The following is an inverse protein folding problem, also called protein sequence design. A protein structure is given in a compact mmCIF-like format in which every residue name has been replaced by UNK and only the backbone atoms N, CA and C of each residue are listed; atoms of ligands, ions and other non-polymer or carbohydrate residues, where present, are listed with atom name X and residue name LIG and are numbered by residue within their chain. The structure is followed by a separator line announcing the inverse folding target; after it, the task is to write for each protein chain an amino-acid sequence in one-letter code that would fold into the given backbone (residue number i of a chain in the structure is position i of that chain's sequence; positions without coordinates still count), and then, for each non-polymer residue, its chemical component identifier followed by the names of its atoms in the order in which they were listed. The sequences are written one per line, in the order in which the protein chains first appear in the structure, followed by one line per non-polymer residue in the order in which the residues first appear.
data_IF_758807534834
#
_entry.id   IF_758807534834
#
_cell.length_a   1.000
_cell.length_b   1.000
_cell.length_c   1.000
_cell.angle_alpha   90.00
_cell.angle_beta   90.00
_cell.angle_gamma   90.00
#
_symmetry.space_group_name_H-M   'P 1'
#
loop_
_entity.id
_entity.type
_entity.pdbx_description
1 polymer ?
#
# COMPACT_ATOMS: atom_id res chain seq x y z
N UNK A 1 4.74 -17.00 1.76
CA UNK A 1 4.04 -16.22 1.46
C UNK A 1 2.86 -16.22 0.38
N UNK A 2 1.66 -16.41 0.44
CA UNK A 2 0.24 -16.07 -0.42
C UNK A 2 0.42 -15.57 -1.64
N UNK A 3 1.92 -15.31 -2.11
CA UNK A 3 1.71 -13.95 -3.13
C UNK A 3 1.15 -13.11 -3.24
N UNK A 4 0.46 -12.31 -2.50
CA UNK A 4 -0.25 -11.17 -2.20
C UNK A 4 0.58 -10.33 -1.79
N UNK A 5 0.25 -8.68 -2.21
CA UNK A 5 0.97 -7.36 -1.72
C UNK A 5 0.11 -7.13 -0.59
N UNK A 6 0.77 -6.99 0.74
CA UNK A 6 0.36 -6.32 1.94
C UNK A 6 0.69 -4.88 2.44
N UNK A 7 2.02 -4.82 1.94
CA UNK A 7 2.78 -3.50 2.61
C UNK A 7 3.36 -2.94 1.46
N UNK A 8 3.98 -1.81 1.39
CA UNK A 8 4.96 -0.95 0.58
C UNK A 8 5.81 0.18 1.46
N UNK A 9 6.71 -0.28 1.89
CA UNK A 9 7.44 1.12 2.30
C UNK A 9 8.32 1.82 1.55
N UNK A 10 8.22 2.61 1.28
CA UNK A 10 9.04 4.05 0.00
C UNK A 10 9.54 5.38 0.87
N UNK A 11 10.43 5.44 0.61
CA UNK A 11 10.91 6.76 0.69
C UNK A 11 11.32 7.62 -0.05
N UNK A 12 10.54 8.55 -0.59
CA UNK A 12 10.37 9.33 -1.81
C UNK A 12 9.59 10.35 -1.91
N UNK A 13 9.42 11.40 -2.67
CA UNK A 13 8.73 12.45 -2.52
C UNK A 13 7.23 12.15 -2.14
N UNK A 14 6.63 13.30 -1.20
CA UNK A 14 5.30 13.40 -1.04
C UNK A 14 4.53 13.13 -2.17
N UNK A 15 3.68 11.78 -2.48
CA UNK A 15 2.82 11.29 -1.11
C UNK A 15 3.53 9.77 -0.68
N UNK A 16 4.56 9.44 -1.40
CA UNK A 16 5.09 8.18 -1.29
C UNK A 16 6.22 8.41 -0.35
N UNK A 17 6.19 8.79 0.62
CA UNK A 17 6.85 8.76 1.88
C UNK A 17 6.67 8.39 2.61
N UNK A 18 6.88 7.08 2.85
CA UNK A 18 5.78 6.01 4.55
C UNK A 18 5.74 5.06 3.63
N UNK A 19 4.54 4.34 4.65
CA UNK A 19 3.84 2.81 4.13
C UNK A 19 2.69 2.91 3.42
N UNK A 20 2.54 2.27 2.83
CA UNK A 20 1.66 2.16 1.55
C UNK A 20 0.43 0.63 2.16
N UNK A 21 -0.64 0.50 2.41
CA UNK A 21 -1.37 -0.51 2.86
C UNK A 21 -1.97 -0.70 1.98
N UNK A 22 -1.81 -2.39 1.30
CA UNK A 22 -2.64 -2.72 0.05
C UNK A 22 -4.14 -3.42 0.33
N UNK A 23 -4.70 -2.59 0.04
CA UNK A 23 -5.74 -3.34 0.87
C UNK A 23 -7.06 -2.70 -1.04
N UNK A 24 -8.34 -2.50 -0.92
CA UNK A 24 -9.14 -2.31 -1.34
C UNK A 24 -10.15 -1.63 -0.60
N UNK A 25 -11.14 -0.12 -1.29
CA UNK A 25 -12.26 0.50 -0.56
C UNK A 25 -12.90 -0.20 0.35
N UNK A 26 -13.54 -1.59 -0.02
CA UNK A 26 -14.34 -2.15 0.61
C UNK A 26 -13.91 -2.56 2.20
N UNK A 27 -12.72 -2.39 2.62
CA UNK A 27 -11.99 -2.81 3.57
C UNK A 27 -11.28 -1.42 4.37
N UNK A 28 -11.03 -0.35 3.56
CA UNK A 28 -11.00 1.08 4.25
C UNK A 28 -11.50 1.65 5.10
N UNK A 29 -13.00 1.32 5.81
CA UNK A 29 -13.53 1.77 7.24
C UNK A 29 -13.05 0.87 8.12
N UNK A 30 -12.97 -0.26 8.18
CA UNK A 30 -12.38 -1.36 9.03
C UNK A 30 -11.29 -0.88 9.19
N UNK A 31 -10.25 -0.54 8.11
CA UNK A 31 -9.20 -0.27 8.78
C UNK A 31 -8.54 1.24 9.55
N UNK A 32 -9.57 2.33 9.26
CA UNK A 32 -9.60 3.95 9.74
C UNK A 32 -10.67 3.67 10.84
N UNK A 33 -11.39 2.74 11.12
CA UNK A 33 -11.87 2.82 12.88
C UNK A 33 -10.71 2.05 13.54
N UNK A 34 -9.82 1.39 12.66
CA UNK A 34 -8.86 1.11 14.20
C UNK A 34 -7.64 1.57 13.86
N UNK A 35 -6.92 2.49 12.91
CA UNK A 35 -6.12 3.23 12.55
C UNK A 35 -6.50 4.69 12.00
N UNK A 36 -7.22 5.54 12.16
CA UNK A 36 -7.52 6.77 12.42
C UNK A 36 -6.32 7.66 11.59
N UNK A 37 -5.59 7.41 11.81
CA UNK A 37 -3.87 8.46 11.06
C UNK A 37 -3.53 7.71 9.92
N UNK A 38 -4.72 6.78 9.14
CA UNK A 38 -4.80 6.12 7.64
C UNK A 38 -5.08 6.83 6.76
N UNK A 39 -4.73 7.46 5.72
CA UNK A 39 -4.74 7.93 4.67
C UNK A 39 -5.51 7.91 3.45
N UNK A 40 -6.09 7.64 2.56
CA UNK A 40 -6.26 7.12 1.22
C UNK A 40 -5.14 7.81 0.42
N UNK A 41 -4.61 6.82 -0.52
CA UNK A 41 -3.17 7.49 -0.95
C UNK A 41 -3.78 8.24 -2.33
N UNK A 42 -3.41 9.30 -3.01
CA UNK A 42 -3.48 10.29 -3.68
C UNK A 42 -3.75 9.93 -5.29
N UNK A 43 -2.78 9.57 -5.47
CA UNK A 43 -2.02 8.84 -6.58
C UNK A 43 -3.07 6.75 -6.84
N UNK A 44 -2.87 6.17 -5.03
CA UNK A 44 -3.13 5.18 -5.56
C UNK A 44 -4.90 4.46 -4.75
N UNK A 45 -5.44 5.27 -5.41
CA UNK A 45 -7.07 5.97 -4.49
C UNK A 45 -7.41 4.49 -3.98
N UNK A 46 -7.23 3.34 -4.30
CA UNK A 46 -7.62 1.83 -3.68
C UNK A 46 -6.79 1.30 -2.53
N UNK A 47 -5.74 2.39 -1.79
CA UNK A 47 -4.75 1.87 -0.87
C UNK A 47 -5.09 2.77 -0.15
N UNK A 48 -4.13 2.36 1.35
CA UNK A 48 -4.67 3.17 2.38
C UNK A 48 -2.66 3.77 2.27
N UNK A 49 -2.75 5.04 3.12
CA UNK A 49 -1.13 5.34 3.24
C UNK A 49 -1.12 6.28 4.52
N UNK A 50 0.12 5.81 5.04
CA UNK A 50 0.67 6.01 6.70
C UNK A 50 1.84 7.03 6.27
N UNK A 51 1.56 8.42 6.16
CA UNK A 51 3.14 9.56 5.90
C UNK A 51 4.02 9.08 7.21
N UNK A 52 5.62 9.44 6.61
CA UNK A 52 6.67 9.20 7.18
C UNK A 52 6.37 10.46 8.58
N UNK A 53 5.64 11.53 8.25
CA UNK A 53 5.64 12.65 9.02
C UNK A 53 4.67 12.05 9.47
N UNK A 54 3.93 11.37 10.45
CA UNK A 54 2.99 11.37 11.27
C UNK A 54 3.36 10.66 12.32
N UNK A 55 3.00 11.58 14.04
CA UNK A 55 3.83 11.22 14.74
C UNK A 55 3.64 9.91 15.67
N UNK A 56 2.71 8.96 15.04
CA UNK A 56 2.56 7.38 15.51
C UNK A 56 3.39 6.69 15.04
N UNK A 57 4.35 7.64 13.82
CA UNK A 57 4.59 6.46 12.56
C UNK A 57 5.02 5.26 13.12
N UNK A 58 6.33 4.88 13.65
CA UNK A 58 6.46 3.89 14.04
C UNK A 58 5.65 2.73 15.10
N UNK A 59 4.74 3.61 15.61
CA UNK A 59 3.89 2.43 16.11
C UNK A 59 2.84 2.01 15.19
N UNK A 60 2.36 2.73 14.73
CA UNK A 60 1.01 2.15 13.69
C UNK A 60 2.15 1.40 12.37
N UNK A 61 3.16 1.71 11.94
CA UNK A 61 4.08 0.77 10.60
C UNK A 61 4.21 -0.54 11.45
N UNK A 62 4.60 -0.44 13.31
CA UNK A 62 4.56 -2.08 13.74
C UNK A 62 3.37 -2.45 13.44
N UNK A 63 2.54 -2.39 13.82
CA UNK A 63 1.27 -2.55 13.67
C UNK A 63 0.41 -3.16 12.56
N UNK A 64 1.06 -2.60 11.41
CA UNK A 64 0.49 -2.94 10.20
C UNK A 64 1.67 -4.38 9.69
N UNK A 65 2.80 -3.81 9.82
CA UNK A 65 3.63 -5.58 9.87
C UNK A 65 2.95 -6.14 10.95
N UNK A 66 2.34 -5.87 11.88
CA UNK A 66 1.66 -7.31 12.78
C UNK A 66 0.60 -8.01 11.87
N UNK A 67 -0.25 -6.86 11.80
CA UNK A 67 -1.55 -7.56 10.58
C UNK A 67 -0.76 -8.16 9.45
N UNK A 68 -0.04 -7.54 8.66
CA UNK A 68 0.21 -8.40 7.15
C UNK A 68 1.16 -9.51 7.69
N UNK A 69 1.65 -9.85 8.85
CA UNK A 69 2.25 -11.01 9.63
C UNK A 69 1.23 -12.14 9.72
N UNK A 70 0.36 -11.85 10.45
CA UNK A 70 -0.96 -12.75 10.59
C UNK A 70 -1.79 -12.85 9.46
N UNK A 71 -1.81 -12.36 8.32
CA UNK A 71 -2.42 -11.94 7.11
C UNK A 71 -3.78 -11.72 6.95
N UNK A 72 -3.88 -10.19 7.40
CA UNK A 72 -4.91 -9.66 8.34
C UNK A 72 -6.11 -10.04 6.84
N UNK A 73 -7.58 -10.22 6.72
CA UNK A 73 -7.97 -10.28 5.72
C UNK A 73 -8.21 -9.01 4.90
N UNK A 74 -8.19 -8.37 5.72
CA UNK A 74 -8.38 -6.71 5.72
C UNK A 74 -6.75 -6.23 4.51
N UNK A 75 -6.04 -6.99 4.90
CA UNK A 75 -4.98 -6.72 3.52
C UNK A 75 -4.61 -7.55 2.96
N UNK A 76 -3.60 -7.62 1.58
CA UNK A 76 -3.88 -8.20 1.15
C UNK A 76 -3.89 -7.64 -0.34
N UNK A 77 -3.75 -7.34 -1.79
CA UNK A 77 -3.89 -7.66 -3.01
C UNK A 77 -2.69 -8.39 -3.92
N UNK A 78 -4.04 -9.17 -4.76
CA UNK A 78 -3.22 -10.07 -5.62
C UNK A 78 -2.40 -9.27 -6.66
N UNK A 79 -1.12 -9.38 -6.78
CA UNK A 79 -0.06 -8.44 -8.13
C UNK A 79 -0.78 -8.97 -8.96
N UNK A 80 -1.24 -7.57 -9.89
CA UNK A 80 -1.67 -8.06 -11.72
C UNK A 80 -0.43 -8.46 -12.01
N UNK A 81 -0.16 -9.41 -12.71
CA UNK A 81 0.85 -10.07 -13.29
C UNK A 81 1.41 -9.16 -14.33
N UNK A 82 2.49 -8.62 -14.24
CA UNK A 82 2.95 -7.77 -15.34
C UNK A 82 2.83 -8.52 -16.29
N UNK A 83 2.09 -7.86 -17.42
CA UNK A 83 2.54 -8.17 -18.89
C UNK A 83 3.66 -7.55 -19.39
N UNK A 84 4.38 -8.96 -19.74
CA UNK A 84 5.82 -8.63 -19.81
C UNK A 84 5.50 -7.47 -21.20
N UNK A 85 6.50 -6.45 -21.34
CA UNK A 85 6.22 -5.11 -21.98
C UNK A 85 7.02 -5.85 -22.77
N UNK A 86 6.20 -5.88 -24.29
CA UNK A 86 6.85 -6.14 -25.66
C UNK A 86 8.19 -5.22 -25.78
N UNK A 87 9.00 -5.26 -26.37
CA UNK A 87 9.92 -4.60 -26.50
C UNK A 87 9.49 -3.48 -27.80
N UNK A 88 9.26 -2.36 -27.95
CA UNK A 88 8.45 -1.22 -28.58
C UNK A 88 9.01 -1.97 -30.36
N UNK A 89 8.06 -2.28 -30.82
CA UNK A 89 8.53 -1.79 -31.99
C UNK A 89 8.45 -0.63 -32.56
N UNK A 90 9.21 -0.31 -33.76
CA UNK A 90 9.92 0.64 -34.06
C UNK A 90 9.11 1.68 -34.63
N UNK A 91 9.47 3.01 -34.85
CA UNK A 91 9.43 3.84 -36.44
C UNK A 91 10.10 5.47 -36.11
N UNK A 92 11.10 6.41 -35.86
CA UNK A 92 11.21 7.15 -37.28
C UNK A 92 9.92 8.14 -37.26
N UNK A 93 10.55 9.70 -36.77
CA UNK A 93 11.80 10.42 -37.81
C UNK A 93 12.46 11.29 -36.73
#
# INVERSE_FOLDING_TARGET
MDGALYLVVADRDIPWNGVMVCTSHDRHAALLADMPSLLPHPELGKWLYLPQTDEAFETLAARLVELALARDPRLGVAPKPRARRRKSWRGEE
#
